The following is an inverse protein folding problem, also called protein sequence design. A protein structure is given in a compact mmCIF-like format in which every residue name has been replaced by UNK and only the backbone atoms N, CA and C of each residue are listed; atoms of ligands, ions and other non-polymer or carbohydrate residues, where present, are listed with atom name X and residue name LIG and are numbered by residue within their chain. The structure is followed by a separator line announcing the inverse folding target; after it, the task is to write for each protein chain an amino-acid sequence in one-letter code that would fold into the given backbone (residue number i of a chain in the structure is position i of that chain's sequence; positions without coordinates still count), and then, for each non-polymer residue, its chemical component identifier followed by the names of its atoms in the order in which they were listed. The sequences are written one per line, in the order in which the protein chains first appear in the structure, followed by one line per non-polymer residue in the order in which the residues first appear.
data_IF_585401994317
#
_entry.id   IF_585401994317
#
_cell.length_a   1.000
_cell.length_b   1.000
_cell.length_c   1.000
_cell.angle_alpha   90.00
_cell.angle_beta   90.00
_cell.angle_gamma   90.00
#
_symmetry.space_group_name_H-M   'P 1'
#
loop_
_entity.id
_entity.type
_entity.pdbx_description
1 polymer ?
#
# COMPACT_ATOMS: atom_id res chain seq x y z
N UNK A 1 4.04 -21.74 4.91
CA UNK A 1 2.70 -20.96 4.81
C UNK A 1 2.68 -19.62 4.65
N UNK A 2 3.76 -19.45 5.95
CA UNK A 2 4.09 -18.49 6.26
C UNK A 2 4.25 -17.23 5.11
N UNK A 3 5.21 -17.42 4.30
CA UNK A 3 5.81 -16.75 2.93
C UNK A 3 4.03 -16.31 2.37
N UNK A 4 3.37 -17.62 2.43
CA UNK A 4 2.07 -18.06 1.10
C UNK A 4 1.12 -16.46 1.71
N UNK A 5 0.97 -16.66 3.10
CA UNK A 5 0.41 -16.01 4.07
C UNK A 5 0.64 -14.58 4.07
N UNK A 6 1.86 -14.36 3.89
CA UNK A 6 2.94 -12.90 4.00
C UNK A 6 2.33 -12.29 2.38
N UNK A 7 2.52 -12.80 1.24
CA UNK A 7 2.06 -12.52 0.26
C UNK A 7 0.59 -11.85 0.28
N UNK A 8 -0.03 -12.80 0.20
CA UNK A 8 -1.75 -12.78 0.29
C UNK A 8 -2.00 -11.39 1.20
N UNK A 9 -1.27 -11.27 2.35
CA UNK A 9 -1.52 -10.14 3.32
C UNK A 9 -1.10 -8.76 2.72
N UNK A 10 -0.05 -9.02 1.52
CA UNK A 10 0.78 -7.90 1.37
C UNK A 10 -0.37 -7.46 -0.32
N UNK A 11 -1.06 -8.35 -1.22
CA UNK A 11 -1.39 -8.22 -1.96
C UNK A 11 -3.05 -6.86 -1.39
N UNK A 12 -3.23 -7.82 -0.07
CA UNK A 12 -4.86 -7.52 0.04
C UNK A 12 -4.36 -5.71 0.86
N UNK A 13 -3.12 -5.79 1.40
CA UNK A 13 -3.26 -4.29 1.75
C UNK A 13 -2.94 -3.40 0.83
N UNK A 14 -2.41 -3.65 -0.09
CA UNK A 14 -2.38 -2.60 -1.17
C UNK A 14 -3.23 -2.21 -2.05
N UNK A 15 -4.39 -3.21 -2.32
CA UNK A 15 -5.48 -3.04 -2.68
C UNK A 15 -6.61 -2.23 -1.69
N UNK A 16 -6.70 -2.37 -0.52
CA UNK A 16 -6.99 -1.49 0.53
C UNK A 16 -6.11 -0.25 0.95
N UNK A 17 -4.77 0.26 0.85
CA UNK A 17 -4.66 1.34 0.42
C UNK A 17 -4.89 2.01 -0.49
N UNK A 18 -4.68 1.17 -2.07
CA UNK A 18 -5.45 2.32 -2.92
C UNK A 18 -6.68 2.43 -3.54
N UNK A 19 -7.57 1.70 -2.65
CA UNK A 19 -8.91 2.19 -2.30
C UNK A 19 -8.79 2.98 -1.71
N UNK A 20 -8.54 3.35 -0.43
CA UNK A 20 -8.45 4.19 0.86
C UNK A 20 -8.07 5.99 -0.34
N UNK A 21 -6.83 5.85 -1.19
CA UNK A 21 -6.23 6.85 -1.53
C UNK A 21 -6.98 7.09 -2.76
N UNK A 22 -8.13 6.22 -3.50
CA UNK A 22 -9.23 6.90 -4.23
C UNK A 22 -9.89 7.48 -3.68
N UNK A 23 -10.56 6.82 -2.65
CA UNK A 23 -11.95 7.71 -1.33
C UNK A 23 -11.47 8.75 -1.18
N UNK A 24 -10.04 9.17 -0.50
CA UNK A 24 -9.08 10.71 -0.14
C UNK A 24 -9.20 11.34 -1.34
N UNK A 25 -9.36 10.71 -3.10
CA UNK A 25 -8.92 11.96 -3.56
C UNK A 25 -10.23 12.47 -4.48
N UNK A 26 -11.59 11.33 -4.20
CA UNK A 26 -12.91 11.45 -4.47
C UNK A 26 -13.37 12.38 -3.63
N UNK A 27 -13.43 12.61 -2.37
CA UNK A 27 -14.05 13.15 -1.48
C UNK A 27 -13.29 14.22 -1.16
N UNK A 28 -11.89 14.78 -1.06
CA UNK A 28 -11.77 15.82 -1.39
C UNK A 28 -11.50 16.44 -2.75
N UNK A 29 -12.40 16.17 -3.39
CA UNK A 29 -12.53 16.73 -4.73
C UNK A 29 -10.85 17.27 -5.49
N UNK A 30 -9.94 16.35 -5.28
CA UNK A 30 -8.48 16.87 -6.02
C UNK A 30 -8.68 16.50 -7.45
N UNK A 31 -7.96 17.40 -7.47
CA UNK A 31 -7.77 17.63 -9.60
C UNK A 31 -6.69 16.47 -9.96
N UNK A 32 -7.38 15.83 -11.01
CA UNK A 32 -6.82 14.71 -11.53
C UNK A 32 -5.63 15.31 -11.73
N UNK A 33 -5.26 16.08 -12.43
CA UNK A 33 -3.51 16.74 -12.50
C UNK A 33 -2.60 16.30 -11.10
N UNK A 34 -3.06 16.38 -9.92
CA UNK A 34 -2.40 16.28 -8.43
C UNK A 34 -2.42 14.76 -8.39
N UNK A 35 -3.58 14.01 -8.76
CA UNK A 35 -3.81 12.87 -8.06
C UNK A 35 -2.94 12.15 -8.14
N UNK A 36 -1.86 11.71 -9.77
CA UNK A 36 -0.67 10.92 -10.07
C UNK A 36 0.15 11.31 -8.38
N UNK A 37 0.31 12.35 -8.38
CA UNK A 37 1.66 12.60 -7.03
C UNK A 37 1.49 11.93 -6.02
N UNK A 38 -0.01 12.24 -5.30
CA UNK A 38 -0.58 11.36 -4.07
C UNK A 38 -0.52 9.90 -4.42
N UNK A 39 -0.92 9.01 -5.25
CA UNK A 39 -0.71 8.10 -5.90
C UNK A 39 0.41 7.56 -5.62
N UNK A 40 1.29 8.42 -6.29
CA UNK A 40 3.12 7.39 -6.27
C UNK A 40 3.34 8.04 -4.60
N UNK A 41 3.04 8.98 -3.81
CA UNK A 41 3.92 9.32 -2.53
C UNK A 41 2.84 7.95 -2.01
N UNK A 42 2.12 7.54 -1.81
CA UNK A 42 1.23 6.17 -1.06
C UNK A 42 1.52 5.35 -1.58
N UNK A 43 2.07 4.86 -2.99
CA UNK A 43 2.50 3.79 -3.39
C UNK A 43 4.69 3.35 -2.76
N UNK A 44 4.99 4.81 -2.85
CA UNK A 44 6.63 4.65 -2.20
C UNK A 44 6.05 4.15 -0.58
N UNK A 45 5.21 4.50 0.08
CA UNK A 45 5.33 4.44 1.36
C UNK A 45 4.76 3.31 1.76
N UNK A 46 3.59 2.80 0.95
CA UNK A 46 3.42 1.16 1.11
C UNK A 46 4.51 0.39 0.63
N UNK A 47 5.26 0.53 0.06
CA UNK A 47 6.17 -0.76 -0.50
C UNK A 47 7.26 -0.75 0.26
N UNK A 48 7.70 0.49 1.31
CA UNK A 48 8.66 0.78 2.51
C UNK A 48 8.14 -0.18 3.49
N UNK A 49 6.61 -0.13 3.87
CA UNK A 49 6.27 -1.07 4.91
C UNK A 49 6.09 -1.94 4.23
N UNK A 50 5.47 -2.61 3.30
CA UNK A 50 5.35 -3.87 2.94
C UNK A 50 6.92 -4.64 2.98
N UNK A 51 8.03 -4.05 2.43
CA UNK A 51 9.46 -4.95 2.53
C UNK A 51 9.66 -4.73 4.05
N UNK A 52 9.87 -3.77 4.99
CA UNK A 52 10.08 -3.96 6.62
C UNK A 52 8.98 -5.25 7.06
N UNK A 53 8.03 -5.03 6.76
CA UNK A 53 6.78 -6.61 7.04
C UNK A 53 7.72 -7.63 6.22
N UNK A 54 7.71 -7.97 5.65
CA UNK A 54 8.69 -8.94 4.75
C UNK A 54 9.78 -9.36 5.84
N UNK A 55 11.00 -8.19 5.81
CA UNK A 55 12.02 -8.32 6.46
C UNK A 55 11.71 -8.93 8.10
N UNK A 56 11.15 -8.23 8.53
CA UNK A 56 10.70 -8.77 10.41
C UNK A 56 9.95 -10.44 10.18
N UNK A 57 9.03 -10.34 8.96
CA UNK A 57 8.52 -12.03 9.17
C UNK A 57 9.68 -13.36 8.49
N UNK A 58 10.49 -12.48 7.54
CA UNK A 58 11.68 -13.61 6.87
C UNK A 58 12.53 -13.70 8.04
N UNK A 59 12.93 -12.78 9.11
CA UNK A 59 13.98 -12.82 9.83
C UNK A 59 13.44 -13.25 11.34
N UNK A 60 12.73 -12.85 11.76
CA UNK A 60 11.85 -13.30 13.28
C UNK A 60 10.77 -14.36 13.48
N UNK A 61 9.73 -14.66 12.42
CA UNK A 61 8.79 -15.39 12.24
C UNK A 61 9.30 -16.93 12.22
#
# INVERSE_FOLDING_TARGET
MILIATVMFSLFYLFQINKMTYALCESREIPEEKQPKIFKTVNILVTILILSFYVEVFFRA
#
